data_IF_437862296443
#
_entry.id   IF_437862296443
#
_cell.length_a   1.000
_cell.length_b   1.000
_cell.length_c   1.000
_cell.angle_alpha   90.00
_cell.angle_beta   90.00
_cell.angle_gamma   90.00
#
_symmetry.space_group_name_H-M   'P 1'
#
loop_
_entity.id
_entity.type
_entity.pdbx_description
1 polymer ?
#
# COMPACT_ATOMS: atom_id res chain seq x y z
N UNK A 1 -8.26 -2.22 -22.04
CA UNK A 1 -9.45 -2.34 -20.68
C UNK A 1 -8.42 -1.85 -19.66
N UNK A 2 -7.36 -2.04 -19.16
CA UNK A 2 -6.67 -1.46 -18.05
C UNK A 2 -5.56 -0.51 -18.16
N UNK A 3 -5.85 0.24 -19.76
CA UNK A 3 -4.45 0.93 -19.68
C UNK A 3 -5.27 2.38 -19.14
N UNK A 4 -4.08 3.58 -19.43
CA UNK A 4 -4.29 4.83 -18.86
C UNK A 4 -5.30 5.21 -19.73
N UNK A 5 -5.48 5.53 -20.81
CA UNK A 5 -6.98 5.61 -21.78
C UNK A 5 -7.80 5.26 -21.85
N UNK A 6 -7.54 3.49 -21.32
CA UNK A 6 -9.21 3.08 -21.55
C UNK A 6 -10.25 4.10 -21.11
N UNK A 7 -10.67 4.70 -21.01
CA UNK A 7 -11.85 5.22 -20.71
C UNK A 7 -12.84 5.18 -21.98
N UNK A 8 -12.47 5.74 -23.05
CA UNK A 8 -13.08 5.85 -24.18
C UNK A 8 -13.34 4.21 -24.42
N UNK A 9 -12.85 3.40 -23.94
CA UNK A 9 -12.87 1.50 -24.44
C UNK A 9 -14.29 1.57 -23.52
N UNK A 10 -14.23 1.97 -22.33
CA UNK A 10 -15.18 2.04 -21.09
C UNK A 10 -16.78 2.06 -21.81
N UNK A 11 -16.41 3.74 -21.96
CA UNK A 11 -17.86 4.12 -22.51
C UNK A 11 -18.01 3.38 -24.13
N UNK A 12 -17.22 2.89 -24.99
CA UNK A 12 -18.03 2.46 -25.90
C UNK A 12 -18.63 0.91 -26.14
N UNK A 13 -18.40 0.20 -24.70
CA UNK A 13 -18.62 -1.67 -24.63
C UNK A 13 -20.27 -0.50 -23.47
N UNK A 14 -19.95 0.56 -23.14
CA UNK A 14 -21.65 0.58 -22.22
C UNK A 14 -22.40 1.27 -23.48
N UNK A 15 -22.07 2.00 -24.24
CA UNK A 15 -22.94 2.66 -25.30
C UNK A 15 -23.89 1.57 -26.15
N UNK A 16 -22.94 0.33 -26.53
CA UNK A 16 -22.66 -0.49 -27.80
C UNK A 16 -23.80 -1.97 -27.21
N UNK A 17 -23.08 -2.43 -25.92
CA UNK A 17 -23.56 -3.16 -24.84
C UNK A 17 -25.09 -3.23 -24.02
N UNK A 18 -24.96 -2.27 -23.10
CA UNK A 18 -25.46 -1.82 -22.23
C UNK A 18 -24.72 -1.96 -20.90
N UNK A 19 -25.32 -1.80 -19.60
CA UNK A 19 -25.53 -1.56 -18.93
C UNK A 19 -24.45 -2.68 -18.00
N UNK A 20 -24.15 -4.09 -18.79
CA UNK A 20 -23.67 -5.17 -18.26
C UNK A 20 -23.23 -5.80 -19.67
N UNK A 21 -21.51 -6.23 -19.48
CA UNK A 21 -20.98 -7.17 -20.81
C UNK A 21 -20.35 -8.25 -19.98
N UNK A 22 -20.31 -8.99 -21.18
CA UNK A 22 -19.12 -10.22 -20.56
C UNK A 22 -17.82 -9.66 -21.67
N UNK A 23 -16.70 -9.80 -21.28
CA UNK A 23 -15.71 -10.10 -21.41
C UNK A 23 -15.07 -11.18 -21.49
N UNK A 24 -13.93 -11.30 -22.71
CA UNK A 24 -12.91 -12.64 -22.21
C UNK A 24 -12.12 -11.98 -22.22
N UNK A 25 -11.31 -12.64 -20.83
CA UNK A 25 -9.83 -12.32 -20.85
C UNK A 25 -9.12 -13.20 -21.25
N UNK A 26 -7.24 -12.90 -20.99
CA UNK A 26 -6.21 -13.86 -21.49
C UNK A 26 -6.56 -15.38 -20.79
N UNK A 27 -6.00 -16.40 -21.09
CA UNK A 27 -5.98 -17.78 -20.60
C UNK A 27 -7.92 -18.40 -20.83
N UNK A 28 -8.69 -17.79 -21.30
CA UNK A 28 -9.80 -18.32 -21.41
C UNK A 28 -10.40 -17.30 -20.23
N UNK A 29 -10.45 -16.87 -19.46
CA UNK A 29 -10.77 -16.31 -18.46
C UNK A 29 -12.55 -15.42 -19.18
N UNK A 30 -13.08 -15.42 -17.97
CA UNK A 30 -14.32 -14.73 -18.30
C UNK A 30 -14.73 -13.26 -16.77
N UNK A 31 -14.97 -12.26 -17.54
CA UNK A 31 -14.83 -11.44 -16.78
C UNK A 31 -16.28 -10.78 -17.05
N UNK A 32 -16.86 -10.20 -15.93
CA UNK A 32 -17.97 -9.45 -16.39
C UNK A 32 -18.21 -7.83 -15.59
N UNK A 33 -18.14 -7.11 -16.46
CA UNK A 33 -17.90 -5.78 -16.42
C UNK A 33 -19.23 -5.13 -16.16
N UNK A 34 -19.80 -4.20 -15.20
CA UNK A 34 -20.90 -3.73 -15.25
C UNK A 34 -20.97 -2.20 -14.30
N UNK A 35 -21.72 -1.33 -15.15
CA UNK A 35 -22.01 -0.14 -14.39
C UNK A 35 -23.78 0.01 -13.91
N UNK A 36 -24.25 -1.09 -13.39
CA UNK A 36 -25.42 -1.03 -13.27
C UNK A 36 -25.65 -0.86 -11.83
N UNK A 37 -26.31 0.32 -11.08
CA UNK A 37 -26.17 0.62 -9.64
C UNK A 37 -26.80 -0.76 -8.67
N UNK A 38 -27.46 -1.16 -9.29
CA UNK A 38 -28.30 -2.62 -8.62
C UNK A 38 -27.12 -3.72 -8.42
N UNK A 39 -26.50 -4.22 -9.77
CA UNK A 39 -25.69 -5.06 -9.57
C UNK A 39 -24.04 -4.67 -8.45
N UNK A 40 -23.94 -3.27 -8.69
CA UNK A 40 -23.33 -2.96 -8.45
C UNK A 40 -23.52 -2.76 -6.53
N UNK A 41 -24.10 -2.54 -6.08
CA UNK A 41 -24.42 -2.27 -4.67
C UNK A 41 -24.88 -4.04 -4.22
N UNK A 42 -25.07 -5.30 -5.24
CA UNK A 42 -24.67 -6.33 -4.70
C UNK A 42 -23.67 -6.75 -4.62
N UNK A 43 -22.86 -6.56 -5.32
CA UNK A 43 -21.12 -7.12 -5.31
C UNK A 43 -20.87 -6.20 -4.54
N UNK A 44 -21.02 -4.98 -4.13
CA UNK A 44 -20.05 -4.33 -2.87
C UNK A 44 -20.78 -4.05 -1.68
N UNK A 45 -22.09 -4.37 -1.76
CA UNK A 45 -22.75 -4.36 -0.03
C UNK A 45 -23.51 -5.18 0.37
N UNK A 46 -24.26 -5.64 -0.08
CA UNK A 46 -25.24 -6.88 -0.07
C UNK A 46 -24.62 -8.20 0.16
N UNK A 47 -24.05 -8.69 -0.97
CA UNK A 47 -23.57 -10.10 -0.96
C UNK A 47 -21.72 -10.01 -1.05
N UNK A 48 -21.01 -8.83 -0.38
CA UNK A 48 -19.51 -8.83 -0.12
C UNK A 48 -18.92 -10.17 -0.24
N UNK A 49 -19.80 -10.71 0.45
CA UNK A 49 -18.85 -12.15 1.35
C UNK A 49 -18.91 -13.45 0.18
N UNK A 50 -19.50 -13.17 -1.01
CA UNK A 50 -19.58 -14.31 -2.09
C UNK A 50 -18.86 -13.74 -3.03
N UNK A 51 -18.39 -12.07 -3.27
CA UNK A 51 -17.41 -11.34 -4.59
C UNK A 51 -16.25 -11.42 -3.88
N UNK A 52 -15.32 -12.06 -3.61
CA UNK A 52 -13.66 -12.19 -3.07
C UNK A 52 -13.13 -11.85 -4.48
N UNK A 53 -11.79 -10.94 -3.83
CA UNK A 53 -10.73 -10.56 -4.67
C UNK A 53 -10.41 -11.63 -5.27
N UNK A 54 -9.33 -11.79 -6.36
CA UNK A 54 -9.01 -13.07 -7.29
C UNK A 54 -7.69 -13.70 -6.62
N UNK A 55 -7.41 -14.92 -6.63
CA UNK A 55 -6.60 -15.83 -6.00
C UNK A 55 -5.12 -15.26 -5.95
N UNK A 56 -5.05 -14.42 -7.51
CA UNK A 56 -3.85 -14.05 -8.26
C UNK A 56 -3.59 -12.42 -7.59
N UNK A 57 -4.73 -11.90 -6.82
CA UNK A 57 -4.84 -10.51 -6.29
C UNK A 57 -3.85 -11.06 -4.92
N UNK A 58 -4.54 -11.71 -3.74
CA UNK A 58 -3.67 -12.34 -2.83
C UNK A 58 -2.68 -13.00 -2.65
N UNK A 59 -2.19 -13.50 -4.00
CA UNK A 59 -0.48 -14.15 -3.99
C UNK A 59 -0.33 -13.30 -3.94
N UNK A 60 -0.37 -12.49 -5.42
CA UNK A 60 0.89 -11.63 -5.36
C UNK A 60 1.02 -10.14 -4.64
N UNK A 61 0.06 -9.83 -4.21
CA UNK A 61 -0.14 -8.93 -2.44
C UNK A 61 1.13 -9.54 -1.80
N UNK A 62 0.55 -11.08 -1.29
CA UNK A 62 1.83 -11.81 -0.69
C UNK A 62 3.11 -11.67 -0.60
N UNK A 63 3.41 -11.74 -2.14
CA UNK A 63 4.91 -11.67 -2.32
C UNK A 63 5.43 -10.69 -1.99
N UNK A 64 4.84 -9.44 -2.75
CA UNK A 64 5.31 -8.08 -2.55
C UNK A 64 5.03 -7.16 -0.64
N UNK A 65 4.12 -7.71 -0.67
CA UNK A 65 3.77 -6.94 0.82
C UNK A 65 4.05 -7.81 2.03
N UNK A 66 4.08 -9.23 2.50
CA UNK A 66 3.64 -10.22 3.04
C UNK A 66 2.23 -10.36 3.57
N UNK A 67 2.43 -10.64 4.97
CA UNK A 67 0.76 -11.25 5.45
C UNK A 67 0.39 -10.20 5.63
N UNK A 68 -0.51 -9.14 4.68
CA UNK A 68 -1.50 -8.09 5.50
C UNK A 68 -2.99 -7.68 4.97
N UNK A 69 -3.17 -6.64 5.17
CA UNK A 69 -4.87 -6.94 4.48
C UNK A 69 -4.93 -6.87 3.03
N UNK A 70 -3.98 -6.44 2.25
CA UNK A 70 -4.47 -6.70 0.83
C UNK A 70 -3.77 -8.36 0.80
N UNK A 71 -3.28 -9.58 1.52
CA UNK A 71 -3.57 -10.61 1.09
C UNK A 71 -3.77 -11.80 1.82
N UNK A 72 -4.78 -10.94 2.92
CA UNK A 72 -5.53 -12.26 3.47
C UNK A 72 -7.07 -12.12 3.14
N UNK A 73 -8.17 -12.78 3.52
CA UNK A 73 -9.78 -12.77 3.29
C UNK A 73 -10.01 -13.68 4.26
N UNK A 74 -11.28 -13.72 4.54
CA UNK A 74 -12.11 -14.60 5.76
C UNK A 74 -11.96 -13.89 6.68
N UNK A 75 -12.03 -14.72 7.87
CA UNK A 75 -11.85 -14.83 9.31
C UNK A 75 -10.21 -14.36 9.52
N UNK A 76 -8.90 -14.48 8.82
CA UNK A 76 -7.90 -14.34 8.92
C UNK A 76 -7.89 -12.68 8.57
N UNK A 77 -8.71 -12.25 7.90
CA UNK A 77 -8.53 -10.28 7.38
C UNK A 77 -9.52 -9.87 8.85
N UNK A 78 -10.55 -10.89 9.16
CA UNK A 78 -11.65 -9.95 9.94
C UNK A 78 -10.69 -9.85 11.62
N UNK A 79 -9.83 -10.98 11.50
CA UNK A 79 -8.69 -11.01 12.93
C UNK A 79 -7.90 -9.68 12.56
N UNK A 80 -7.27 -9.31 11.70
CA UNK A 80 -6.24 -8.09 11.26
C UNK A 80 -7.15 -6.57 11.14
N UNK A 81 -8.22 -6.94 11.09
CA UNK A 81 -9.00 -5.50 10.75
C UNK A 81 -9.33 -5.24 12.41
N UNK A 82 -10.16 -6.11 13.12
CA UNK A 82 -10.34 -5.65 14.63
C UNK A 82 -9.26 -5.58 15.39
N UNK A 83 -8.19 -6.17 15.16
CA UNK A 83 -6.89 -4.65 16.15
C UNK A 83 -6.81 -3.54 15.39
N UNK A 84 -6.76 -3.91 13.90
CA UNK A 84 -6.50 -2.01 13.01
C UNK A 84 -7.34 -1.23 13.20
N UNK A 85 -8.72 -1.39 13.40
CA UNK A 85 -9.99 -0.67 13.44
C UNK A 85 -9.39 0.76 14.50
N UNK A 86 -9.06 0.12 15.50
CA UNK A 86 -9.32 1.14 16.97
C UNK A 86 -8.14 1.94 16.36
N UNK A 87 -7.05 1.96 15.66
CA UNK A 87 -5.92 2.55 15.15
C UNK A 87 -5.96 4.14 14.32
N UNK A 88 -7.39 3.72 13.64
CA UNK A 88 -8.14 4.51 12.86
C UNK A 88 -9.33 5.53 13.58
N UNK A 89 -9.47 5.44 14.41
CA UNK A 89 -10.61 5.88 15.61
C UNK A 89 -10.76 7.59 15.37
N UNK A 90 -11.30 8.24 15.23
CA UNK A 90 -11.64 9.89 15.49
C UNK A 90 -10.97 10.50 16.39
N UNK A 91 -10.92 9.73 17.56
CA UNK A 91 -9.88 10.48 18.58
C UNK A 91 -8.16 10.23 18.32
N UNK A 92 -7.69 8.70 17.62
CA UNK A 92 -6.93 8.57 17.13
C UNK A 92 -5.53 9.24 16.45
N UNK A 93 -7.34 9.43 15.00
CA UNK A 93 -6.62 10.29 13.93
C UNK A 93 -6.47 12.21 14.64
N UNK A 94 -7.49 12.58 15.34
CA UNK A 94 -7.48 14.02 16.21
C UNK A 94 -5.94 14.27 16.80
N UNK A 95 -5.28 13.03 17.56
CA UNK A 95 -3.95 13.26 17.62
C UNK A 95 -2.60 13.36 16.89
N UNK A 96 -2.96 13.24 15.44
CA UNK A 96 -2.06 13.33 14.55
C UNK A 96 -2.46 14.64 14.32
N UNK A 97 -3.26 15.44 14.43
CA UNK A 97 -3.42 16.79 13.91
C UNK A 97 -2.16 17.75 13.90
N UNK A 98 -1.09 17.92 15.16
CA UNK A 98 0.22 18.19 15.58
C UNK A 98 1.28 18.04 14.28
N UNK A 99 0.95 16.62 13.86
CA UNK A 99 1.97 16.18 12.93
C UNK A 99 1.59 16.98 11.80
N UNK A 100 0.13 16.84 11.49
CA UNK A 100 -0.33 17.03 10.16
C UNK A 100 0.03 18.52 9.59
N UNK A 101 -0.15 19.36 10.74
CA UNK A 101 -0.02 20.89 10.90
C UNK A 101 1.61 21.21 10.60
N UNK A 102 2.80 20.33 11.20
CA UNK A 102 4.14 20.44 11.04
C UNK A 102 4.39 19.89 9.58
N UNK A 103 4.06 18.87 8.97
CA UNK A 103 4.12 18.37 7.72
C UNK A 103 4.04 19.79 6.75
N UNK A 104 2.23 20.23 6.61
CA UNK A 104 2.35 21.34 6.26
C UNK A 104 2.86 22.49 5.76
N UNK A 105 3.58 23.03 7.38
CA UNK A 105 4.30 23.50 7.63
C UNK A 105 5.51 23.89 7.12
N UNK A 106 6.16 22.89 7.13
CA UNK A 106 7.06 22.24 5.89
C UNK A 106 7.06 22.39 4.45
N UNK A 107 5.90 21.77 3.88
CA UNK A 107 5.55 22.23 2.49
C UNK A 107 5.45 23.81 2.42
N UNK A 108 5.19 24.54 3.26
CA UNK A 108 4.85 26.01 3.50
C UNK A 108 6.18 26.47 2.97
N UNK A 109 7.04 25.90 3.34
CA UNK A 109 8.12 27.00 3.95
C UNK A 109 9.01 26.47 2.87
N UNK A 110 8.96 25.22 2.40
CA UNK A 110 9.97 24.96 1.19
C UNK A 110 9.09 25.26 -0.41
N UNK A 111 7.92 25.27 -0.43
CA UNK A 111 7.57 26.22 -1.50
C UNK A 111 7.96 27.73 -1.50
N UNK A 112 7.44 28.44 -0.61
CA UNK A 112 8.85 29.46 0.22
C UNK A 112 10.07 29.61 -0.48
N UNK A 113 10.78 29.12 -0.17
CA UNK A 113 11.99 28.92 -0.50
C UNK A 113 12.45 29.21 -1.83
N UNK A 114 11.72 28.22 -2.45
CA UNK A 114 11.79 28.08 -3.88
C UNK A 114 11.62 28.70 -4.55
N UNK A 115 10.35 30.08 -4.31
CA UNK A 115 10.24 31.06 -5.09
C UNK A 115 11.06 32.59 -4.26
N UNK A 116 12.14 32.27 -3.76
CA UNK A 116 12.60 33.27 -3.66
C UNK A 116 13.46 34.35 -4.90
N UNK A 117 13.32 33.57 -5.86
CA UNK A 117 13.83 34.87 -6.74
C UNK A 117 12.51 35.23 -7.49
N UNK A 118 11.71 34.91 -7.21
CA UNK A 118 10.23 35.64 -7.73
C UNK A 118 9.53 34.55 -7.62
N UNK A 119 8.02 35.13 -8.81
CA UNK A 119 7.00 34.15 -9.32
C UNK A 119 7.50 33.32 -10.14
N UNK A 120 7.41 31.66 -9.68
CA UNK A 120 7.84 30.73 -10.86
C UNK A 120 6.66 29.81 -10.60
N UNK A 121 6.55 29.05 -11.93
CA UNK A 121 5.96 27.38 -11.84
C UNK A 121 5.95 26.51 -11.17
N UNK A 122 5.16 26.27 -10.41
CA UNK A 122 5.66 24.91 -9.43
C UNK A 122 5.33 23.49 -9.59
N UNK A 123 5.46 22.27 -9.99
CA UNK A 123 5.06 21.08 -10.24
C UNK A 123 3.96 20.73 -9.03
N UNK A 124 2.49 21.02 -8.53
CA UNK A 124 1.74 20.74 -7.45
C UNK A 124 1.77 19.21 -7.74
N UNK A 125 1.83 18.69 -8.25
CA UNK A 125 1.67 17.02 -8.35
C UNK A 125 3.24 16.24 -7.33
N UNK A 126 3.96 16.84 -8.18
CA UNK A 126 5.24 16.54 -7.36
C UNK A 126 5.18 16.97 -5.74
N UNK A 127 4.84 17.59 -5.46
CA UNK A 127 4.98 18.69 -3.93
C UNK A 127 3.93 18.17 -3.05
N UNK A 128 2.23 17.76 -4.04
CA UNK A 128 1.53 17.00 -3.09
C UNK A 128 1.73 15.52 -2.85
N UNK A 129 2.64 15.13 -3.80
CA UNK A 129 2.87 13.28 -4.15
C UNK A 129 4.10 13.20 -2.75
N UNK A 130 5.03 14.24 -2.68
CA UNK A 130 6.44 14.15 -1.76
C UNK A 130 4.72 14.28 -0.24
N UNK A 131 4.51 15.24 -0.20
CA UNK A 131 3.90 15.79 0.99
C UNK A 131 3.19 14.43 1.63
N UNK A 132 2.25 13.81 0.80
CA UNK A 132 1.32 12.47 0.92
C UNK A 132 2.13 11.52 1.25
N UNK A 133 3.00 11.22 0.67
CA UNK A 133 4.21 10.64 1.54
C UNK A 133 4.85 10.53 2.48
N UNK A 134 5.24 11.95 2.63
CA UNK A 134 5.77 12.36 4.41
C UNK A 134 4.32 12.15 5.56
N UNK A 135 2.92 12.34 4.75
CA UNK A 135 1.97 12.58 5.87
C UNK A 135 1.62 11.33 6.52
N UNK A 136 1.87 9.92 5.19
CA UNK A 136 1.77 8.89 5.59
C UNK A 136 2.70 8.26 6.43
N UNK A 137 4.19 8.27 5.70
CA UNK A 137 4.79 7.93 6.66
C UNK A 137 5.18 8.23 8.25
N UNK A 138 5.07 9.41 8.13
CA UNK A 138 4.94 9.86 9.88
C UNK A 138 3.90 9.72 10.39
N UNK A 139 2.76 9.57 10.37
CA UNK A 139 1.23 8.97 10.65
C UNK A 139 1.02 8.20 10.85
N UNK A 140 1.42 7.22 9.53
CA UNK A 140 1.25 5.33 10.28
C UNK A 140 2.47 4.73 10.46
N UNK A 141 3.59 4.90 10.17
CA UNK A 141 4.64 4.19 10.20
C UNK A 141 5.70 4.59 11.81
N UNK A 142 5.69 6.56 11.67
CA UNK A 142 6.66 7.16 12.57
C UNK A 142 7.90 7.19 11.86
N UNK A 143 8.18 7.18 10.35
CA UNK A 143 9.04 7.38 10.13
C UNK A 143 9.16 8.77 8.99
N UNK A 144 9.84 8.94 8.88
CA UNK A 144 10.26 10.15 7.69
C UNK A 144 11.05 10.25 6.54
N UNK A 145 10.40 10.00 5.38
CA UNK A 145 10.94 9.87 4.17
C UNK A 145 11.40 11.20 3.34
N UNK A 146 11.04 12.15 3.29
CA UNK A 146 11.04 13.55 2.80
C UNK A 146 10.71 14.19 3.77
N UNK A 147 11.50 15.22 4.24
CA UNK A 147 11.01 16.32 5.35
C UNK A 147 10.54 17.34 4.79
N UNK A 148 10.45 17.11 2.86
CA UNK A 148 10.47 18.73 1.95
C UNK A 148 11.17 19.52 1.86
N UNK A 149 11.69 19.94 2.47
CA UNK A 149 12.91 20.94 3.16
C UNK A 149 14.42 20.73 2.43
N UNK A 150 14.44 19.39 2.60
CA UNK A 150 15.84 18.98 1.45
C UNK A 150 15.64 17.86 1.04
N UNK A 151 16.11 17.84 -0.70
CA UNK A 151 16.10 16.49 -1.66
C UNK A 151 16.76 15.21 -0.82
N UNK A 152 16.27 14.55 0.12
CA UNK A 152 16.65 13.45 0.56
C UNK A 152 15.69 12.33 0.11
N UNK A 153 16.28 11.37 -0.73
CA UNK A 153 16.73 9.85 -1.11
C UNK A 153 16.21 9.26 -0.16
N UNK A 154 14.83 8.48 0.54
CA UNK A 154 15.04 7.69 1.29
C UNK A 154 14.85 6.28 0.27
N UNK A 155 15.49 5.35 0.35
CA UNK A 155 15.34 4.21 -0.18
C UNK A 155 14.00 3.14 -0.04
N UNK A 156 13.56 3.21 0.92
CA UNK A 156 11.85 2.39 0.82
C UNK A 156 11.08 3.32 0.05
N UNK A 157 10.73 4.82 0.82
CA UNK A 157 10.12 5.29 0.03
C UNK A 157 10.35 5.62 -2.17
N UNK A 158 11.65 5.58 -2.53
CA UNK A 158 11.57 5.30 -3.67
C UNK A 158 11.12 3.72 -4.10
N UNK A 159 11.57 2.97 -3.61
CA UNK A 159 11.23 1.08 -3.40
C UNK A 159 9.48 0.96 -3.85
N UNK A 160 9.16 1.66 -2.76
CA UNK A 160 7.45 1.79 -2.77
C UNK A 160 6.96 2.81 -4.17
N UNK A 161 7.81 3.81 -4.55
CA UNK A 161 6.96 4.77 -5.87
C UNK A 161 7.31 3.71 -7.32
N UNK A 162 8.17 3.04 -7.02
CA UNK A 162 8.73 2.08 -8.22
C UNK A 162 8.37 1.12 -7.96
N UNK A 163 7.70 0.30 -6.94
CA UNK A 163 6.86 -0.84 -7.18
C UNK A 163 5.96 -1.39 -8.20
N UNK A 164 4.94 -0.30 -8.07
CA UNK A 164 3.48 -0.39 -9.24
C UNK A 164 3.61 -0.29 -10.41
N UNK A 165 4.66 1.04 -10.81
CA UNK A 165 4.81 0.63 -12.06
C UNK A 165 5.98 -0.14 -12.85
N UNK A 166 6.46 -0.43 -12.10
CA UNK A 166 7.38 -1.73 -12.25
C UNK A 166 7.21 -2.97 -12.60
N UNK A 167 5.74 -3.44 -11.35
CA UNK A 167 5.07 -4.53 -11.61
C UNK A 167 3.55 -4.62 -12.52
N UNK A 168 3.04 -3.57 -12.79
CA UNK A 168 2.13 -3.29 -13.58
C UNK A 168 2.44 -3.96 -15.11
N UNK A 169 3.10 -3.89 -15.61
CA UNK A 169 3.06 -4.62 -17.07
C UNK A 169 3.38 -6.36 -17.19
N UNK A 170 3.24 -6.56 -15.83
CA UNK A 170 3.63 -7.74 -15.50
C UNK A 170 2.39 -8.86 -15.60
N UNK A 171 1.28 -7.70 -15.30
CA UNK A 171 -0.11 -8.37 -14.75
C UNK A 171 -0.51 -9.59 -15.72
N UNK A 172 -0.02 -9.74 -16.82
CA UNK A 172 0.11 -11.34 -17.47
C UNK A 172 0.11 -12.39 -17.27
N UNK A 173 1.53 -11.91 -16.20
CA UNK A 173 2.28 -13.26 -15.57
C UNK A 173 2.25 -13.71 -14.14
N UNK A 174 0.98 -12.59 -13.33
CA UNK A 174 0.61 -12.49 -12.58
C UNK A 174 -0.40 -13.66 -12.24
N UNK A 175 -1.01 -14.02 -13.47
CA UNK A 175 -2.42 -14.75 -13.68
C UNK A 175 -1.82 -16.54 -13.56
N UNK A 176 -0.22 -16.52 -13.45
CA UNK A 176 0.22 -18.03 -13.22
C UNK A 176 0.60 -18.13 -11.69
N UNK A 177 1.02 -17.25 -11.27
CA UNK A 177 1.41 -17.18 -9.92
C UNK A 177 0.28 -18.06 -8.66
N UNK A 178 -0.70 -18.28 -8.64
CA UNK A 178 -1.10 -18.80 -7.77
C UNK A 178 -1.11 -20.85 -8.22
N UNK A 179 -0.58 -20.69 -9.40
CA UNK A 179 -0.03 -21.86 -9.57
C UNK A 179 1.17 -22.82 -9.58
N UNK A 180 2.22 -21.33 -9.62
CA UNK A 180 3.47 -21.86 -8.94
C UNK A 180 3.04 -21.87 -7.76
N UNK A 181 2.48 -20.74 -6.86
CA UNK A 181 2.09 -20.94 -5.41
C UNK A 181 1.81 -22.28 -4.82
N UNK A 182 0.29 -22.78 -5.80
CA UNK A 182 0.53 -24.32 -5.48
C UNK A 182 1.41 -25.72 -5.40
N UNK A 183 2.23 -25.16 -6.39
CA UNK A 183 2.54 -26.57 -7.09
C UNK A 183 4.10 -26.05 -6.81
N UNK A 184 5.01 -25.07 -6.29
CA UNK A 184 6.27 -24.87 -5.94
C UNK A 184 6.45 -24.46 -4.39
N UNK A 185 7.41 -25.10 -4.01
CA UNK A 185 7.93 -24.40 -2.43
C UNK A 185 8.09 -23.24 -2.59
N UNK A 186 8.28 -22.19 -1.56
CA UNK A 186 8.23 -20.73 -1.47
C UNK A 186 9.84 -20.45 -1.95
N UNK A 187 10.85 -21.82 -1.25
CA UNK A 187 12.55 -21.56 -2.14
C UNK A 187 12.59 -21.73 -3.17
N UNK A 188 12.44 -22.76 -3.80
CA UNK A 188 11.86 -23.49 -5.15
C UNK A 188 11.84 -21.66 -5.88
N UNK A 189 10.38 -21.43 -5.93
CA UNK A 189 9.85 -20.47 -6.63
C UNK A 189 11.10 -18.87 -6.35
N UNK A 190 11.79 -18.71 -4.99
CA UNK A 190 12.92 -17.33 -4.90
C UNK A 190 14.23 -17.95 -5.74
N UNK A 191 14.32 -19.58 -5.89
CA UNK A 191 15.52 -19.63 -6.80
C UNK A 191 15.19 -19.56 -8.21
N UNK A 192 13.76 -19.93 -8.63
CA UNK A 192 13.75 -19.34 -9.85
C UNK A 192 13.74 -18.04 -10.24
N UNK A 193 13.46 -17.27 -9.74
CA UNK A 193 13.04 -15.62 -9.34
C UNK A 193 14.69 -14.92 -9.78
N UNK A 194 15.82 -15.91 -8.83
CA UNK A 194 17.34 -15.97 -8.70
C UNK A 194 17.95 -15.95 -10.68
N UNK A 195 17.40 -17.12 -11.26
CA UNK A 195 17.89 -17.62 -12.40
C UNK A 195 17.67 -16.65 -13.08
N UNK A 196 15.80 -16.23 -13.44
CA UNK A 196 15.36 -16.02 -14.49
C UNK A 196 15.87 -14.52 -15.21
N UNK A 197 16.07 -14.66 -16.30
CA UNK A 197 17.09 -13.32 -17.08
C UNK A 197 16.22 -12.22 -17.52
N UNK A 198 14.55 -12.75 -16.86
CA UNK A 198 14.38 -11.27 -17.24
C UNK A 198 14.23 -9.80 -16.33
N UNK A 199 14.52 -8.92 -16.70
CA UNK A 199 15.46 -7.50 -16.10
C UNK A 199 14.17 -7.10 -15.29
N UNK A 200 13.05 -7.14 -15.44
CA UNK A 200 11.91 -6.17 -14.59
C UNK A 200 11.68 -7.16 -13.63
N UNK A 201 11.11 -8.40 -13.37
CA UNK A 201 11.13 -9.46 -12.77
C UNK A 201 12.36 -9.48 -12.12
N UNK A 202 13.58 -9.26 -11.95
CA UNK A 202 14.62 -8.87 -11.28
C UNK A 202 14.21 -7.31 -10.41
N UNK A 203 14.05 -6.52 -11.25
CA UNK A 203 13.59 -5.10 -10.82
C UNK A 203 12.93 -5.07 -9.52
N UNK A 204 11.66 -6.02 -9.91
CA UNK A 204 10.40 -6.69 -8.87
C UNK A 204 11.23 -6.82 -7.75
N UNK A 205 12.00 -8.23 -7.81
CA UNK A 205 12.51 -8.51 -7.11
C UNK A 205 13.52 -7.71 -5.63
N UNK A 206 14.30 -7.20 -6.76
CA UNK A 206 15.31 -5.88 -5.78
C UNK A 206 14.35 -4.86 -5.00
N UNK A 207 13.42 -4.72 -5.51
CA UNK A 207 12.51 -3.29 -4.94
C UNK A 207 11.64 -4.08 -3.91
N UNK A 208 11.09 -5.59 -3.95
CA UNK A 208 10.55 -6.40 -2.73
C UNK A 208 11.79 -6.32 -1.80
N UNK A 209 12.92 -6.33 -1.96
CA UNK A 209 13.88 -7.07 -0.93
C UNK A 209 14.37 -5.82 0.02
N UNK A 210 14.25 -4.81 -1.00
CA UNK A 210 14.88 -3.01 -0.18
C UNK A 210 13.75 -2.67 0.69
N UNK A 211 12.26 -3.05 0.22
CA UNK A 211 11.19 -2.92 1.11
C UNK A 211 11.03 -3.91 2.46
N UNK A 212 11.07 -5.07 2.19
CA UNK A 212 11.21 -6.19 3.05
C UNK A 212 12.65 -5.85 3.88
N UNK A 213 13.80 -5.44 3.82
CA UNK A 213 14.82 -5.37 4.79
C UNK A 213 14.47 -3.91 5.58
N UNK A 214 13.95 -2.80 4.50
CA UNK A 214 13.61 -1.27 5.66
C UNK A 214 12.58 -1.48 6.49
N UNK A 215 11.48 -2.40 6.06
CA UNK A 215 10.08 -2.11 6.79
C UNK A 215 10.80 -3.68 8.17
N UNK A 216 11.59 -3.89 8.14
CA UNK A 216 12.23 -4.76 9.41
C UNK A 216 12.89 -3.92 9.98
N UNK A 217 13.89 -3.27 9.34
CA UNK A 217 14.14 -2.45 9.96
C UNK A 217 13.54 -1.25 11.07
N UNK A 218 12.55 -1.00 10.19
CA UNK A 218 11.57 0.15 11.32
C UNK A 218 10.75 -0.45 12.17
N UNK A 219 10.20 -1.81 11.90
CA UNK A 219 9.99 -2.59 12.66
C UNK A 219 10.25 -2.74 14.12
N UNK A 220 11.57 -2.96 13.95
CA UNK A 220 12.67 -3.39 14.86
C UNK A 220 12.76 -2.46 15.69
N UNK A 221 13.16 -1.52 14.73
CA UNK A 221 13.40 -0.23 15.74
C UNK A 221 12.26 0.54 16.71
N UNK A 222 11.12 0.03 16.47
CA UNK A 222 9.86 0.52 17.19
C UNK A 222 9.41 -0.31 17.76
N UNK A 223 9.27 -1.35 17.96
CA UNK A 223 9.14 -2.80 19.07
C UNK A 223 9.65 -2.42 20.00
N UNK A 224 11.92 -2.18 19.60
CA UNK A 224 12.83 -1.80 20.84
C UNK A 224 12.13 -0.52 21.28
N UNK A 225 11.95 0.49 20.63
CA UNK A 225 10.93 1.60 21.39
C UNK A 225 10.27 1.90 22.31
N UNK A 226 9.24 0.42 22.08
CA UNK A 226 8.07 0.18 22.45
C UNK A 226 8.64 -0.36 24.24
N UNK A 227 9.70 -0.99 24.15
CA UNK A 227 10.09 -1.89 25.31
C UNK A 227 10.84 -0.74 26.53
N UNK A 228 11.39 -0.11 25.68
CA UNK A 228 11.89 0.83 26.77
C UNK A 228 11.14 1.80 27.00
N UNK A 229 9.89 2.16 26.85
CA UNK A 229 9.29 2.69 27.53
C UNK A 229 8.68 4.10 26.90
N UNK A 230 7.47 5.05 27.20
CA UNK A 230 7.33 6.26 26.72
C UNK A 230 8.54 7.36 26.63
N UNK A 231 9.55 7.62 26.97
CA UNK A 231 10.70 8.25 26.80
C UNK A 231 11.16 8.22 26.06
N UNK A 232 11.50 6.95 25.28
CA UNK A 232 12.12 6.82 24.04
C UNK A 232 10.70 6.61 23.01
N UNK A 233 9.89 6.30 22.93
CA UNK A 233 8.78 6.61 22.08
C UNK A 233 8.71 8.25 21.47
N UNK A 234 9.03 9.15 22.86
CA UNK A 234 8.79 10.66 22.23
C UNK A 234 9.82 11.27 21.60
N UNK A 235 11.29 10.69 21.47
CA UNK A 235 12.33 10.67 21.03
C UNK A 235 11.67 10.39 19.35
N UNK A 236 10.87 9.20 19.23
CA UNK A 236 10.83 8.90 17.51
C UNK A 236 9.80 10.22 16.88
N UNK A 237 9.92 9.63 15.42
CA UNK A 237 9.00 10.71 14.70
C UNK A 237 7.21 10.17 14.33
N UNK A 238 6.78 10.97 15.15
CA UNK A 238 5.14 10.47 15.30
C UNK A 238 4.77 10.38 17.44
N UNK A 239 5.67 10.23 18.26
CA UNK A 239 5.81 10.44 19.19
C UNK A 239 4.76 9.12 19.66
N UNK A 240 5.04 7.94 19.39
CA UNK A 240 4.56 6.82 19.84
C UNK A 240 2.75 7.22 19.30
N UNK A 241 1.94 7.97 18.47
CA UNK A 241 0.70 8.39 17.99
C UNK A 241 0.89 7.83 16.92
N UNK A 242 1.89 7.44 16.04
CA UNK A 242 1.39 6.78 14.55
C UNK A 242 0.53 5.20 14.57
N UNK A 243 0.03 4.98 13.64
CA UNK A 243 -0.69 3.96 13.37
C UNK A 243 -0.09 2.32 14.17
N UNK A 244 1.29 2.50 13.57
CA UNK A 244 1.85 1.41 13.69
C UNK A 244 2.17 0.56 15.70
N UNK A 245 2.68 2.50 15.95
CA UNK A 245 2.97 2.48 17.44
C UNK A 245 1.70 1.86 18.34
N UNK A 246 0.32 2.53 17.80
CA UNK A 246 -1.00 1.99 18.44
C UNK A 246 -1.05 0.79 18.21
N UNK A 247 -0.85 0.01 16.84
CA UNK A 247 -1.41 -1.45 17.00
C UNK A 247 -0.04 -2.57 17.71
N UNK A 248 1.12 -1.66 17.76
CA UNK A 248 2.20 -2.24 18.47
C UNK A 248 1.39 -2.82 19.92
N UNK A 249 0.92 -1.35 20.52
CA UNK A 249 0.84 -1.66 22.07
C UNK A 249 -1.21 -2.32 21.88
N UNK A 250 -1.81 -2.32 21.00
CA UNK A 250 -2.88 -3.73 21.27
C UNK A 250 -2.45 -4.75 20.97
N UNK A 251 -1.40 -4.95 20.34
CA UNK A 251 -1.26 -6.50 19.79
C UNK A 251 -0.48 -7.08 21.23
N UNK A 252 0.09 -6.37 22.46
CA UNK A 252 0.86 -6.38 23.29
C UNK A 252 -0.33 -6.88 23.96
N UNK A 253 -1.40 -6.20 24.15
CA UNK A 253 -2.63 -6.23 25.63
C UNK A 253 -3.80 -7.37 25.29
N UNK A 254 -3.59 -7.59 23.71
CA UNK A 254 -4.65 -8.66 23.12
C UNK A 254 -4.46 -10.19 23.55
N UNK A 255 -5.91 -10.47 23.55
CA UNK A 255 -5.81 -12.48 24.33
C UNK A 255 -4.58 -12.72 22.96
N UNK A 256 -4.20 -14.43 23.53
CA UNK A 256 -3.66 -14.86 22.43
C UNK A 256 -4.29 -15.55 21.51
N UNK A 257 -5.79 -15.70 21.49
CA UNK A 257 -6.76 -15.70 20.17
C UNK A 257 -6.94 -14.43 19.08
N UNK A 258 -6.30 -13.40 20.35
CA UNK A 258 -6.36 -12.19 19.16
C UNK A 258 -4.91 -11.83 18.42
N UNK A 259 -4.08 -11.84 18.91
CA UNK A 259 -2.79 -11.78 18.69
C UNK A 259 -1.89 -11.93 17.42
N UNK A 260 -1.57 -10.99 16.73
CA UNK A 260 -0.69 -10.95 15.51
C UNK A 260 0.31 -11.30 16.19
N UNK A 261 0.82 -11.95 14.72
CA UNK A 261 2.39 -13.02 15.02
C UNK A 261 3.20 -11.57 14.35
N UNK A 262 4.42 -11.01 14.38
CA UNK A 262 5.55 -10.16 13.91
C UNK A 262 5.59 -10.12 12.59
N UNK A 263 5.50 -11.29 11.91
CA UNK A 263 5.61 -10.74 10.44
C UNK A 263 4.02 -11.06 9.88
N UNK A 264 2.68 -10.96 10.66
CA UNK A 264 1.55 -9.92 10.14
C UNK A 264 1.72 -8.67 10.31
N UNK A 265 2.22 -8.29 11.16
CA UNK A 265 2.32 -6.38 11.62
C UNK A 265 3.24 -6.17 10.76
N UNK A 266 4.41 -6.74 10.30
CA UNK A 266 5.69 -6.37 9.69
C UNK A 266 4.71 -6.19 8.08
N UNK A 267 3.70 -7.21 7.43
CA UNK A 267 3.29 -7.00 6.33
C UNK A 267 2.17 -6.25 6.11
N UNK A 268 1.44 -5.27 7.75
CA UNK A 268 1.08 -4.15 7.62
C UNK A 268 1.83 -2.57 7.16
N UNK A 269 2.95 -2.49 7.75
CA UNK A 269 4.02 -1.60 7.24
C UNK A 269 4.17 -1.40 6.05
N UNK A 270 3.74 -2.47 5.01
CA UNK A 270 4.08 -1.90 3.73
C UNK A 270 2.81 -2.01 3.00
N UNK A 271 1.79 -2.56 3.55
CA UNK A 271 0.07 -1.94 3.29
C UNK A 271 -0.31 -0.98 3.09
N UNK A 272 0.05 0.05 4.73
CA UNK A 272 -0.28 0.95 4.66
C UNK A 272 0.22 1.85 4.31
N UNK A 273 1.50 1.56 3.45
CA UNK A 273 2.47 2.31 2.61
C UNK A 273 2.41 2.27 0.73
N UNK A 274 1.47 1.46 0.36
CA UNK A 274 1.27 1.59 -0.69
C UNK A 274 0.24 2.40 -1.30
N UNK A 275 0.76 3.41 -2.39
CA UNK A 275 0.51 4.43 -2.68
C UNK A 275 -0.74 4.31 -3.49
N UNK A 276 -1.67 5.22 -2.87
CA UNK A 276 -3.05 5.03 -4.10
C UNK A 276 -2.77 5.56 -5.19
N UNK A 277 -2.91 4.94 -6.16
CA UNK A 277 -2.64 5.43 -8.08
C UNK A 277 -3.46 6.76 -8.00
N UNK A 278 -2.78 7.87 -7.62
CA UNK A 278 -3.31 8.86 -7.94
C UNK A 278 -3.49 9.16 -9.56
N UNK A 279 -4.56 9.07 -10.08
CA UNK A 279 -5.47 9.31 -11.69
C UNK A 279 -4.64 10.89 -11.78
N UNK A 280 -3.67 11.03 -12.86
CA UNK A 280 -3.10 12.14 -13.54
C UNK A 280 -4.38 12.06 -14.96
N UNK A 281 -5.56 13.36 -14.56
CA UNK A 281 -5.98 13.50 -15.28
C UNK A 281 -5.82 14.73 -16.02
N UNK A 282 -4.67 14.48 -17.66
CA UNK A 282 -4.26 15.66 -17.96
C UNK A 282 -5.38 16.09 -18.83
N UNK A 283 -6.32 17.15 -19.11
CA UNK A 283 -7.28 17.32 -19.81
C UNK A 283 -6.59 17.48 -21.36
#
# INVERSE_FOLDING_TARGET
MFERRAWEFHRELGEKYGPVVKIRGPFGDTQLFTFDPLAVHHILVKDQHIFEETSEFFVANRLVLGIGLLSTNGEHHRRQRKLLNPAFSTNNLRDMLPLFYRVAYSLRQAIASSLRDGPQEIDAMSWFSRTSLELVGQGTIGHSFDPLVEEKSDPYGEAMKSLIPTAWPMFIFQMLLPVLDKIGSPKLLRRLLEVTPYPRLQRVREIVDVMDCKSQEIFQEKKLALERGDEALMQQVGEGKDIMSRLLRANMTASEEDKLPDHELLGQISTFFLPERTRRRLY
#
